data_IF_718132088272
#
_entry.id   IF_718132088272
#
_cell.length_a   1.000
_cell.length_b   1.000
_cell.length_c   1.000
_cell.angle_alpha   90.00
_cell.angle_beta   90.00
_cell.angle_gamma   90.00
#
_symmetry.space_group_name_H-M   'P 1'
#
loop_
_entity.id
_entity.type
_entity.pdbx_description
1 polymer ?
#
# COMPACT_ATOMS: atom_id res chain seq x y z
N UNK A 1 -13.52 -5.93 -19.80
CA UNK A 1 -12.87 -5.46 -18.45
C UNK A 1 -11.96 -6.23 -18.14
N UNK A 2 -10.59 -6.11 -17.71
CA UNK A 2 -9.56 -6.63 -17.50
C UNK A 2 -8.94 -6.00 -16.55
N UNK A 3 -9.22 -6.89 -15.03
CA UNK A 3 -8.65 -6.18 -13.60
C UNK A 3 -7.60 -7.05 -13.14
N UNK A 4 -6.40 -6.42 -12.73
CA UNK A 4 -5.49 -7.16 -12.09
C UNK A 4 -5.39 -6.26 -11.11
N UNK A 5 -5.38 -7.54 -9.84
CA UNK A 5 -5.29 -7.00 -8.46
C UNK A 5 -3.88 -7.60 -7.70
N UNK A 6 -2.92 -6.54 -7.20
CA UNK A 6 -1.64 -6.64 -6.96
C UNK A 6 -1.91 -6.78 -5.98
N UNK A 7 -1.15 -8.16 -5.11
CA UNK A 7 -0.64 -8.25 -3.75
C UNK A 7 0.86 -8.17 -3.81
N UNK A 8 1.20 -7.52 -2.96
CA UNK A 8 2.68 -6.88 -2.59
C UNK A 8 2.96 -6.82 -1.15
N UNK A 9 3.72 -6.97 -0.68
CA UNK A 9 4.92 -7.40 0.77
C UNK A 9 4.92 -5.80 1.08
N UNK A 10 4.11 -5.37 1.96
CA UNK A 10 4.47 -4.02 2.28
C UNK A 10 5.02 -3.96 3.19
N UNK A 11 6.28 -2.89 3.45
CA UNK A 11 6.91 -2.66 4.35
C UNK A 11 6.43 -1.18 4.77
N UNK A 12 6.34 -1.87 6.07
CA UNK A 12 5.63 -1.00 7.04
C UNK A 12 6.69 0.20 7.60
N UNK A 13 5.70 1.53 7.40
CA UNK A 13 6.68 2.88 7.73
C UNK A 13 7.72 3.45 6.58
N UNK A 14 7.41 2.78 5.49
CA UNK A 14 8.93 2.80 4.32
C UNK A 14 7.69 2.91 2.85
N UNK A 15 7.33 4.43 3.11
CA UNK A 15 6.76 4.81 1.52
C UNK A 15 8.17 4.87 0.04
N UNK A 16 9.29 4.91 0.52
CA UNK A 16 10.07 4.76 -0.57
C UNK A 16 10.50 3.29 -1.22
N UNK A 17 10.71 2.12 -0.38
CA UNK A 17 10.56 0.86 -0.44
C UNK A 17 9.10 0.31 -1.06
N UNK A 18 7.98 0.60 -1.06
CA UNK A 18 6.86 0.23 -1.54
C UNK A 18 6.86 0.77 -2.79
N UNK A 19 7.47 1.91 -3.44
CA UNK A 19 7.31 2.91 -4.22
C UNK A 19 8.15 1.75 -5.03
N UNK A 20 9.43 1.34 -4.49
CA UNK A 20 10.62 1.27 -5.63
C UNK A 20 10.05 -0.22 -6.00
N UNK A 21 9.01 -1.15 -5.00
CA UNK A 21 8.52 -2.46 -5.13
C UNK A 21 7.41 -2.50 -5.88
N UNK A 22 6.78 -1.73 -5.96
CA UNK A 22 5.64 -1.51 -7.09
C UNK A 22 5.73 -1.61 -8.72
N UNK A 23 7.01 -0.87 -8.90
CA UNK A 23 7.06 -0.34 -10.17
C UNK A 23 7.62 -1.77 -11.30
N UNK A 24 8.23 -2.82 -10.71
CA UNK A 24 8.38 -3.90 -11.74
C UNK A 24 6.73 -4.41 -11.92
N UNK A 25 5.86 -4.65 -10.66
CA UNK A 25 4.31 -5.29 -10.59
C UNK A 25 3.17 -4.78 -12.06
N UNK A 26 3.98 -3.30 -11.12
CA UNK A 26 2.53 -2.50 -12.55
C UNK A 26 3.43 -2.88 -14.13
N UNK A 27 4.75 -2.52 -14.19
CA UNK A 27 4.71 -3.27 -15.81
C UNK A 27 3.93 -4.60 -16.19
N UNK A 28 4.03 -5.54 -15.15
CA UNK A 28 3.34 -6.69 -15.59
C UNK A 28 1.89 -6.78 -15.40
N UNK A 29 1.71 -5.78 -15.37
CA UNK A 29 -0.23 -5.27 -15.35
C UNK A 29 -0.78 -4.77 -16.87
N UNK A 30 0.58 -4.72 -18.29
CA UNK A 30 0.14 -4.14 -19.02
C UNK A 30 -1.08 -5.31 -19.86
N UNK A 31 -1.86 -4.54 -20.35
CA UNK A 31 -3.34 -4.62 -21.26
C UNK A 31 -4.40 -4.98 -20.35
N UNK A 32 -4.39 -4.59 -18.42
CA UNK A 32 -5.25 -4.15 -17.99
C UNK A 32 -5.92 -3.15 -18.07
N UNK A 33 -7.06 -2.91 -17.59
CA UNK A 33 -8.38 -1.84 -17.80
C UNK A 33 -7.79 -0.85 -16.49
N UNK A 34 -7.26 -1.63 -15.40
CA UNK A 34 -7.64 -1.27 -14.25
C UNK A 34 -6.55 -1.96 -13.20
N UNK A 35 -6.00 -1.96 -12.47
CA UNK A 35 -5.16 -2.39 -11.36
C UNK A 35 -5.22 -1.81 -10.06
N UNK A 36 -5.46 -3.02 -8.84
CA UNK A 36 -5.77 -2.69 -7.86
C UNK A 36 -4.86 -2.51 -6.90
N UNK A 37 -4.44 -1.82 -6.20
CA UNK A 37 -3.39 -2.05 -5.03
C UNK A 37 -3.83 -2.57 -3.53
N UNK A 38 -3.08 -3.33 -2.64
CA UNK A 38 -3.34 -2.98 -1.35
C UNK A 38 -4.08 -1.71 -0.69
N UNK A 39 -4.93 -1.97 0.02
CA UNK A 39 -5.28 -1.20 1.10
C UNK A 39 -4.28 -0.51 1.78
N UNK A 40 -3.70 0.97 1.51
CA UNK A 40 -2.83 1.76 2.35
C UNK A 40 -1.11 1.22 2.27
N UNK A 41 -0.88 0.43 1.10
CA UNK A 41 0.71 0.51 -0.04
C UNK A 41 1.44 0.98 0.29
N UNK A 42 1.16 2.20 0.34
CA UNK A 42 2.35 3.07 0.20
C UNK A 42 2.60 2.94 1.71
N UNK A 43 1.82 2.65 3.10
CA UNK A 43 2.77 2.87 3.98
C UNK A 43 2.73 1.87 5.27
N UNK A 44 1.66 0.84 4.67
CA UNK A 44 1.44 -0.23 5.49
C UNK A 44 0.55 0.63 6.40
N UNK A 45 -0.29 -0.67 7.22
CA UNK A 45 -0.99 0.13 8.59
C UNK A 45 -0.39 0.55 9.32
N UNK A 46 0.56 2.15 9.42
CA UNK A 46 1.20 2.41 10.53
C UNK A 46 0.08 3.69 11.26
N UNK A 47 -0.41 3.44 12.31
CA UNK A 47 -1.60 4.38 13.18
C UNK A 47 -0.10 5.45 14.27
N UNK A 48 -0.03 6.37 13.55
CA UNK A 48 0.78 7.02 14.41
C UNK A 48 0.06 7.46 16.00
N UNK A 49 0.43 7.37 16.76
CA UNK A 49 -0.79 8.05 18.00
C UNK A 49 -0.49 9.14 17.98
N UNK A 50 -1.35 9.36 17.49
CA UNK A 50 -1.91 11.01 18.33
C UNK A 50 -2.10 11.39 19.45
N UNK A 51 -1.12 12.05 20.19
CA UNK A 51 -1.94 12.34 21.72
C UNK A 51 -2.80 12.88 22.07
N UNK A 52 -3.93 12.27 21.22
CA UNK A 52 -5.04 12.53 22.32
C UNK A 52 -5.13 11.89 23.05
N UNK A 53 -4.89 11.88 24.30
CA UNK A 53 -5.55 11.61 25.67
C UNK A 53 -6.07 10.66 25.92
N UNK A 54 -5.85 9.20 25.55
CA UNK A 54 -6.67 8.43 26.41
C UNK A 54 -6.90 9.02 28.07
N UNK A 55 -7.60 9.52 28.30
CA UNK A 55 -8.12 9.90 29.71
C UNK A 55 -8.94 8.49 29.53
N UNK A 56 -8.04 7.43 31.02
CA UNK A 56 -8.69 6.37 31.22
C UNK A 56 -9.51 7.53 32.82
N UNK A 57 -10.73 6.76 32.56
CA UNK A 57 -11.32 7.21 34.01
C UNK A 57 -11.34 5.91 34.75
#
# INVERSE_FOLDING_TARGET
>A
MRISLLQTDIQWADPMANMQAIGPTLSACEGSDLCVLPEMWPTGFCPRPTSETAHKQ
#
